data_IF_333653969272
#
_entry.id   IF_333653969272
#
_cell.length_a   1.000
_cell.length_b   1.000
_cell.length_c   1.000
_cell.angle_alpha   90.00
_cell.angle_beta   90.00
_cell.angle_gamma   90.00
#
_symmetry.space_group_name_H-M   'P 1'
#
loop_
_entity.id
_entity.type
_entity.pdbx_description
1 polymer ?
#
# COMPACT_ATOMS: atom_id res chain seq x y z
N UNK A 1 20.52 -1.02 16.09
CA UNK A 1 21.39 -1.93 15.40
C UNK A 1 20.87 -1.75 13.95
N UNK A 2 21.05 -3.04 12.95
CA UNK A 2 20.52 -3.20 11.43
C UNK A 2 19.24 -3.68 11.32
N UNK A 3 18.59 -4.67 12.42
CA UNK A 3 17.76 -4.87 12.40
C UNK A 3 16.39 -3.25 12.68
N UNK A 4 16.62 -2.47 12.82
CA UNK A 4 16.06 -1.03 13.55
C UNK A 4 16.09 -0.61 12.47
N UNK A 5 17.30 -0.17 11.55
CA UNK A 5 17.55 0.58 10.43
C UNK A 5 16.56 -0.87 8.93
N UNK A 6 16.80 -1.88 9.36
CA UNK A 6 15.85 -2.87 8.12
C UNK A 6 14.35 -2.14 8.34
N UNK A 7 13.72 -2.30 9.40
CA UNK A 7 11.96 -1.87 9.76
C UNK A 7 11.82 -0.19 9.31
N UNK A 8 12.91 0.02 9.58
CA UNK A 8 12.63 2.04 9.21
C UNK A 8 12.43 1.44 8.03
N UNK A 9 13.55 1.30 6.94
CA UNK A 9 13.46 1.11 5.59
C UNK A 9 12.61 0.71 4.74
N UNK A 10 11.88 -0.89 5.46
CA UNK A 10 10.52 -0.54 5.13
C UNK A 10 9.33 -0.41 5.30
N UNK A 11 9.03 0.47 6.63
CA UNK A 11 7.88 1.58 6.52
C UNK A 11 8.42 2.13 5.62
N UNK A 12 9.51 3.02 5.53
CA UNK A 12 9.52 4.34 4.48
C UNK A 12 9.43 4.08 2.95
N UNK A 13 9.46 2.41 2.41
CA UNK A 13 9.05 2.17 1.47
C UNK A 13 7.97 1.73 1.12
N UNK A 14 7.06 1.47 2.25
CA UNK A 14 5.53 1.68 2.01
C UNK A 14 4.77 2.50 2.11
N UNK A 15 5.31 3.69 2.30
CA UNK A 15 5.12 5.29 2.80
C UNK A 15 4.79 5.29 1.12
N UNK A 16 6.15 5.55 0.92
CA UNK A 16 6.68 6.06 -0.35
C UNK A 16 6.22 5.51 -1.83
N UNK A 17 5.96 4.34 -1.99
CA UNK A 17 5.43 3.51 -2.80
C UNK A 17 4.08 3.62 -3.05
N UNK A 18 3.33 3.44 -1.60
CA UNK A 18 1.96 3.53 -1.68
C UNK A 18 1.26 4.80 -2.32
N UNK A 19 1.84 6.03 -1.71
CA UNK A 19 1.77 7.77 -2.00
C UNK A 19 1.87 7.67 -3.74
N UNK A 20 3.14 7.11 -4.32
CA UNK A 20 3.37 6.98 -5.94
C UNK A 20 2.58 6.07 -6.60
N UNK A 21 2.29 4.74 -6.00
CA UNK A 21 1.70 3.67 -7.09
C UNK A 21 0.40 3.93 -7.21
N UNK A 22 -0.46 3.98 -5.46
CA UNK A 22 -2.03 4.86 -5.19
C UNK A 22 -2.23 5.86 -6.22
N UNK A 23 -1.66 6.67 -6.20
CA UNK A 23 -1.53 7.95 -7.38
C UNK A 23 -2.11 7.67 -8.41
N UNK A 24 -0.83 7.00 -9.16
CA UNK A 24 -1.07 6.82 -10.63
C UNK A 24 -2.50 5.94 -11.14
N UNK A 25 -2.55 4.74 -10.34
CA UNK A 25 -3.61 3.68 -10.42
C UNK A 25 -5.00 4.64 -10.33
N UNK A 26 -5.36 5.24 -9.49
CA UNK A 26 -6.52 6.04 -9.43
C UNK A 26 -6.47 7.02 -10.57
N UNK A 27 -5.44 7.91 -11.30
CA UNK A 27 -5.50 9.11 -11.85
C UNK A 27 -5.91 7.76 -12.96
N UNK A 28 -4.81 6.29 -13.56
CA UNK A 28 -5.62 5.89 -14.49
C UNK A 28 -6.98 5.08 -14.53
N UNK A 29 -7.50 5.07 -13.20
CA UNK A 29 -8.86 4.16 -12.99
C UNK A 29 -10.22 5.48 -13.21
N UNK A 30 -9.79 7.01 -13.23
CA UNK A 30 -10.56 7.83 -13.31
C UNK A 30 -10.32 8.06 -14.93
N UNK A 31 -9.32 7.87 -15.47
CA UNK A 31 -9.17 8.10 -17.23
C UNK A 31 -9.88 7.38 -17.88
N UNK A 32 -9.48 5.68 -17.27
CA UNK A 32 -10.46 5.21 -18.04
C UNK A 32 -12.07 4.12 -17.29
N UNK A 33 -12.36 5.54 -16.78
CA UNK A 33 -13.56 5.32 -15.97
C UNK A 33 -13.99 3.52 -15.40
N UNK A 34 -12.82 3.45 -14.47
CA UNK A 34 -13.08 2.14 -13.82
C UNK A 34 -14.15 1.87 -13.51
N UNK A 35 -15.17 0.93 -13.13
CA UNK A 35 -15.97 0.82 -12.50
C UNK A 35 -15.82 0.55 -10.75
N UNK A 36 -14.94 0.10 -10.02
CA UNK A 36 -14.79 -0.29 -8.99
C UNK A 36 -14.03 0.72 -8.54
N UNK A 37 -13.81 1.92 -9.07
CA UNK A 37 -12.70 3.25 -8.81
C UNK A 37 -12.80 3.53 -7.31
N UNK A 38 -14.44 3.71 -6.87
CA UNK A 38 -14.36 4.08 -5.47
C UNK A 38 -14.39 3.24 -4.43
N UNK A 39 -14.55 2.36 -4.81
CA UNK A 39 -13.87 0.70 -3.39
C UNK A 39 -12.42 0.87 -3.65
N UNK A 40 -12.08 0.95 -4.65
CA UNK A 40 -10.54 0.81 -4.90
C UNK A 40 -9.67 2.03 -3.98
N UNK A 41 -10.12 2.88 -4.22
CA UNK A 41 -9.40 4.45 -3.66
C UNK A 41 -10.04 4.25 -2.40
N UNK A 42 -11.24 3.68 -1.94
CA UNK A 42 -11.33 3.51 -0.34
C UNK A 42 -10.29 2.03 0.41
N UNK A 43 -10.34 1.33 -0.12
CA UNK A 43 -9.18 0.21 0.02
C UNK A 43 -7.59 1.51 0.36
N UNK A 44 -6.93 2.34 -0.58
CA UNK A 44 -5.89 2.87 -0.42
C UNK A 44 -5.96 3.73 0.63
N UNK A 45 -7.00 3.94 1.03
CA UNK A 45 -6.69 5.05 1.51
C UNK A 45 -6.96 4.63 3.09
N UNK A 46 -7.79 3.42 2.88
CA UNK A 46 -7.37 2.76 4.35
C UNK A 46 -6.11 2.07 5.00
N UNK A 47 -5.53 1.46 3.49
CA UNK A 47 -4.49 1.20 3.95
C UNK A 47 -3.15 1.64 3.90
N UNK A 48 -2.91 3.33 3.11
CA UNK A 48 -2.44 4.58 3.41
C UNK A 48 -2.82 5.14 5.19
N UNK A 49 -3.55 4.65 6.24
CA UNK A 49 -3.53 4.78 7.11
C UNK A 49 -3.29 4.11 8.42
N UNK A 50 -3.50 2.83 7.67
CA UNK A 50 -2.55 1.74 8.59
C UNK A 50 -0.67 1.87 8.41
N UNK A 51 -0.35 2.55 7.04
CA UNK A 51 1.10 2.58 7.40
C UNK A 51 1.58 3.56 7.98
N UNK A 52 0.73 5.00 8.19
CA UNK A 52 0.86 6.06 9.13
C UNK A 52 0.98 5.56 10.44
N UNK A 53 -0.20 4.66 10.68
CA UNK A 53 -0.46 4.23 11.76
C UNK A 53 1.09 3.48 12.67
N UNK A 54 1.26 2.55 11.69
CA UNK A 54 1.92 1.49 12.37
C UNK A 54 3.66 2.37 12.05
N UNK A 55 4.19 3.60 11.22
CA UNK A 55 5.41 4.22 11.20
C UNK A 55 5.21 5.27 12.57
N UNK A 56 4.34 5.61 12.95
CA UNK A 56 4.22 6.51 14.46
C UNK A 56 4.21 5.09 15.56
N UNK A 57 3.80 4.24 15.57
CA UNK A 57 4.41 3.97 16.71
C UNK A 57 5.39 2.93 16.24
N UNK A 58 6.17 2.83 15.16
CA UNK A 58 7.44 2.26 15.31
C UNK A 58 8.47 3.71 15.73
N UNK A 59 8.42 4.59 15.34
CA UNK A 59 8.57 5.87 16.01
C UNK A 59 8.99 6.09 17.22
N UNK A 60 7.85 5.85 17.98
CA UNK A 60 7.58 6.06 19.73
C UNK A 60 7.90 4.95 20.11
N UNK A 61 7.49 3.53 19.88
CA UNK A 61 8.14 2.31 20.80
C UNK A 61 9.57 1.82 20.30
N UNK A 62 9.84 2.04 18.67
CA UNK A 62 10.82 1.08 18.30
C UNK A 62 10.11 -0.27 17.87
N UNK A 63 11.23 -1.44 16.98
CA UNK A 63 10.64 -2.66 16.61
C UNK A 63 10.85 -3.49 16.87
N UNK A 64 9.34 -3.23 18.28
CA UNK A 64 8.89 -4.57 19.06
C UNK A 64 8.22 -5.67 17.99
N UNK A 65 8.16 -6.81 19.03
CA UNK A 65 7.93 -8.10 17.72
C UNK A 65 6.38 -7.97 17.74
N UNK A 66 5.51 -7.14 18.46
CA UNK A 66 4.57 -6.73 17.25
C UNK A 66 4.46 -5.79 16.49
N UNK A 67 5.17 -4.95 16.92
CA UNK A 67 5.39 -4.02 14.87
C UNK A 67 6.12 -4.69 14.44
N UNK A 68 7.07 -5.34 14.43
CA UNK A 68 7.89 -5.88 13.05
C UNK A 68 6.61 -6.77 12.53
N UNK A 69 5.92 -7.66 13.24
CA UNK A 69 4.78 -8.64 12.82
C UNK A 69 3.74 -7.87 11.98
N UNK A 70 3.15 -6.56 12.45
CA UNK A 70 2.68 -5.33 11.45
C UNK A 70 3.28 -5.07 10.28
N UNK A 71 4.07 -5.03 9.73
CA UNK A 71 4.87 -4.06 8.94
C UNK A 71 5.23 -5.44 8.15
N UNK A 72 5.69 -6.62 8.52
CA UNK A 72 5.15 -8.01 7.57
C UNK A 72 3.47 -8.19 7.11
N UNK A 73 3.09 -8.23 7.71
CA UNK A 73 1.47 -8.01 7.61
C UNK A 73 0.90 -7.04 6.11
N UNK A 74 1.75 -6.12 6.60
CA UNK A 74 1.27 -4.63 5.52
C UNK A 74 2.07 -5.15 4.45
N UNK A 75 3.03 -5.61 4.46
CA UNK A 75 3.78 -6.27 3.23
C UNK A 75 3.04 -7.14 2.52
N UNK A 76 2.51 -8.20 3.42
CA UNK A 76 1.94 -8.81 2.47
C UNK A 76 0.71 -8.92 2.05
N UNK A 77 -0.14 -7.76 2.69
CA UNK A 77 -1.35 -6.88 1.97
C UNK A 77 -1.30 -6.49 0.83
N UNK A 78 -0.09 -5.80 0.99
CA UNK A 78 0.35 -4.78 -0.47
C UNK A 78 0.89 -5.51 -2.01
N UNK A 79 1.17 -7.20 -1.61
CA UNK A 79 1.96 -7.70 -2.66
C UNK A 79 0.27 -8.72 -2.93
N UNK A 80 -0.94 -9.20 -2.45
CA UNK A 80 -1.53 -9.39 -2.50
C UNK A 80 -2.38 -9.08 -3.29
N UNK A 81 -2.74 -7.63 -2.73
CA UNK A 81 -3.63 -6.26 -3.15
C UNK A 81 -3.26 -6.07 -4.90
N UNK A 82 -1.34 -6.07 -5.02
CA UNK A 82 -0.96 -6.11 -6.67
C UNK A 82 -1.47 -6.96 -7.38
N UNK A 83 -1.42 -8.27 -6.99
CA UNK A 83 -1.15 -9.49 -7.72
C UNK A 83 -3.23 -10.02 -8.19
N UNK A 84 -3.88 -8.97 -7.09
CA UNK A 84 -5.25 -9.69 -7.56
C UNK A 84 -5.81 -7.94 -7.96
N UNK A 85 -6.43 -6.80 -7.49
CA UNK A 85 -6.83 -5.68 -7.72
C UNK A 85 -5.89 -4.85 -8.96
N UNK A 86 -4.70 -4.56 -8.56
CA UNK A 86 -3.92 -3.94 -9.92
C UNK A 86 -3.87 -4.68 -11.00
N UNK A 87 -4.19 -6.18 -10.84
CA UNK A 87 -4.13 -6.97 -12.12
C UNK A 87 -5.62 -6.57 -12.87
N UNK A 88 -6.68 -6.31 -12.09
CA UNK A 88 -7.93 -6.36 -12.74
C UNK A 88 -7.82 -5.34 -13.35
N UNK A 89 -7.31 -4.10 -12.67
CA UNK A 89 -7.18 -2.70 -12.97
C UNK A 89 -6.36 -2.22 -14.73
N UNK A 90 -5.25 -3.48 -14.35
CA UNK A 90 -4.54 -3.60 -16.03
C UNK A 90 -5.56 -4.05 -16.63
N UNK A 91 -5.91 -5.34 -16.71
CA UNK A 91 -6.64 -6.05 -18.01
C UNK A 91 -8.32 -5.26 -18.17
N UNK A 92 -9.11 -4.24 -17.20
CA UNK A 92 -9.90 -3.59 -17.43
C UNK A 92 -8.82 -2.48 -18.58
N UNK A 93 -8.22 -2.00 -18.14
CA UNK A 93 -7.58 -0.43 -19.07
C UNK A 93 -7.35 -1.43 -20.58
N UNK A 94 -6.57 -2.35 -21.00
CA UNK A 94 -6.34 -3.41 -21.90
C UNK A 94 -7.61 -3.71 -22.25
N UNK A 95 -8.92 -4.36 -22.20
CA UNK A 95 -10.39 -4.26 -22.64
C UNK A 95 -10.59 -2.68 -23.26
N UNK A 96 -10.27 -1.44 -22.61
CA UNK A 96 -11.02 -0.28 -23.27
C UNK A 96 -10.20 0.32 -24.26
N UNK A 97 -9.35 -0.62 -24.39
CA UNK A 97 -8.21 0.15 -25.63
C UNK A 97 -8.37 -0.51 -26.97
#
# INVERSE_FOLDING_TARGET
GKGRQVINDAVDFLADYTKTHFGHEEKLQLEYKFPAYQAHRTWHQGYVKKIEDVAARLKAEGPTIAIVAEVNARLSELITHIKTMDLKVAQFIQSSK
#
